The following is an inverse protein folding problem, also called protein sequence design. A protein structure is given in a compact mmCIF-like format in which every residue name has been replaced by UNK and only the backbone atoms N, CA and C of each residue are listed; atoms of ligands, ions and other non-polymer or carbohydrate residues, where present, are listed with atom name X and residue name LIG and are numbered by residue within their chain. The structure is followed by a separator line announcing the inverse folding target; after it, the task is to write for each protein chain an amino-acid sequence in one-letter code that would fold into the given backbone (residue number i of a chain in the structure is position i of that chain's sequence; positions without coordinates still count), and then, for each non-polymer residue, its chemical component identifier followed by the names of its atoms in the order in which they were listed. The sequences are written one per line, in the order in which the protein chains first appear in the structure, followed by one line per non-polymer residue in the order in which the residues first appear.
data_IF_562196021123
#
_entry.id   IF_562196021123
#
_cell.length_a   1.000
_cell.length_b   1.000
_cell.length_c   1.000
_cell.angle_alpha   90.00
_cell.angle_beta   90.00
_cell.angle_gamma   90.00
#
_symmetry.space_group_name_H-M   'P 1'
#
loop_
_entity.id
_entity.type
_entity.pdbx_description
1 polymer ?
#
# COMPACT_ATOMS: atom_id res chain seq x y z
N UNK A 1 -37.52 28.28 14.70
CA UNK A 1 -37.44 27.28 14.14
C UNK A 1 -35.93 26.81 13.30
N UNK A 2 -35.38 28.21 12.44
CA UNK A 2 -33.93 28.20 11.70
C UNK A 2 -32.67 27.89 12.86
N UNK A 3 -33.06 28.10 13.78
CA UNK A 3 -31.94 28.20 14.82
C UNK A 3 -31.83 26.46 15.37
N UNK A 4 -32.94 25.93 15.00
CA UNK A 4 -32.64 24.85 16.40
C UNK A 4 -32.75 23.60 14.76
N UNK A 5 -32.98 23.84 13.45
CA UNK A 5 -32.19 23.46 12.40
C UNK A 5 -31.10 23.74 12.06
N UNK A 6 -30.22 24.81 12.48
CA UNK A 6 -29.03 24.82 12.05
C UNK A 6 -28.43 24.40 13.07
N UNK A 7 -28.73 24.17 14.67
CA UNK A 7 -27.95 23.18 15.94
C UNK A 7 -27.86 21.81 14.96
N UNK A 8 -29.28 21.58 14.31
CA UNK A 8 -29.04 19.85 13.99
C UNK A 8 -28.09 19.53 12.98
N UNK A 9 -27.69 20.44 12.07
CA UNK A 9 -26.82 20.14 10.82
C UNK A 9 -25.99 20.36 11.35
N UNK A 10 -25.60 21.52 12.40
CA UNK A 10 -24.11 21.54 12.94
C UNK A 10 -23.24 20.08 14.06
N UNK A 11 -24.43 19.72 14.55
CA UNK A 11 -24.51 18.21 15.26
C UNK A 11 -24.27 17.12 14.40
N UNK A 12 -25.02 17.24 13.44
CA UNK A 12 -25.06 15.89 12.86
C UNK A 12 -23.64 15.89 11.99
N UNK A 13 -22.84 17.05 11.45
CA UNK A 13 -21.88 17.77 10.62
C UNK A 13 -20.92 16.87 11.67
N UNK A 14 -20.67 17.16 12.98
CA UNK A 14 -19.88 16.68 13.66
C UNK A 14 -19.80 15.08 14.02
N UNK A 15 -21.31 14.66 13.75
CA UNK A 15 -21.20 13.24 14.46
C UNK A 15 -20.33 12.24 12.65
N UNK A 16 -21.28 12.94 11.65
CA UNK A 16 -20.61 12.39 10.40
C UNK A 16 -19.07 12.56 10.17
N UNK A 17 -18.66 13.61 10.77
CA UNK A 17 -16.82 14.06 10.64
C UNK A 17 -16.14 12.90 11.48
N UNK A 18 -16.36 12.81 12.60
CA UNK A 18 -16.44 12.00 13.89
C UNK A 18 -16.20 10.32 13.35
N UNK A 19 -16.90 10.24 12.77
CA UNK A 19 -17.24 8.53 11.70
C UNK A 19 -16.52 8.79 10.84
N UNK A 20 -16.28 9.37 9.74
CA UNK A 20 -15.21 9.06 9.03
C UNK A 20 -13.85 9.53 9.36
N UNK A 21 -13.60 9.91 10.45
CA UNK A 21 -12.14 9.99 11.03
C UNK A 21 -11.58 9.08 11.33
N UNK A 22 -12.62 8.11 12.35
CA UNK A 22 -12.53 6.72 12.58
C UNK A 22 -12.32 5.37 11.71
N UNK A 23 -13.56 5.86 10.75
CA UNK A 23 -13.45 4.62 9.41
C UNK A 23 -12.45 4.59 8.78
N UNK A 24 -11.64 5.91 8.66
CA UNK A 24 -10.97 6.47 6.96
C UNK A 24 -9.36 7.27 7.91
N UNK A 25 -8.54 6.82 9.08
CA UNK A 25 -7.47 7.63 9.59
C UNK A 25 -6.59 8.16 8.85
N UNK A 26 -6.33 7.47 7.74
CA UNK A 26 -5.22 7.70 6.38
C UNK A 26 -5.91 9.04 5.92
N UNK A 27 -7.04 9.66 5.70
CA UNK A 27 -7.93 10.91 5.29
C UNK A 27 -7.02 12.04 6.28
N UNK A 28 -7.32 11.34 7.61
CA UNK A 28 -6.71 12.93 8.71
C UNK A 28 -5.35 12.84 8.22
N UNK A 29 -4.84 11.86 8.48
CA UNK A 29 -3.05 11.87 7.69
C UNK A 29 -2.96 12.96 6.70
N UNK A 30 -3.64 12.84 5.79
CA UNK A 30 -4.22 13.37 4.17
C UNK A 30 -4.23 14.71 4.41
N UNK A 31 -5.32 15.05 5.26
CA UNK A 31 -5.27 16.53 5.63
C UNK A 31 -4.63 17.22 6.72
N UNK A 32 -3.52 16.37 7.42
CA UNK A 32 -2.76 17.12 8.23
C UNK A 32 -1.71 17.04 7.66
N UNK A 33 -1.63 16.69 6.15
CA UNK A 33 -0.27 16.95 5.51
C UNK A 33 1.27 15.33 5.91
N UNK A 34 0.58 14.37 6.32
CA UNK A 34 1.30 13.32 6.86
C UNK A 34 0.40 11.56 6.13
N UNK A 35 0.18 12.13 5.11
CA UNK A 35 0.06 11.53 4.33
C UNK A 35 -0.38 11.95 2.56
N UNK A 36 0.26 11.50 1.47
CA UNK A 36 -0.01 11.40 0.45
C UNK A 36 -1.32 10.98 -0.76
N UNK A 37 -1.41 11.26 -1.59
CA UNK A 37 -2.11 10.39 -2.70
C UNK A 37 -1.18 9.43 -3.70
N UNK A 38 -0.86 8.28 -3.59
CA UNK A 38 -0.12 8.11 -4.92
C UNK A 38 -0.61 7.58 -6.15
N UNK A 39 -1.72 7.76 -6.43
CA UNK A 39 -2.55 7.45 -7.59
C UNK A 39 -3.23 6.30 -7.83
N UNK A 40 -3.94 6.31 -8.69
CA UNK A 40 -3.93 4.82 -9.60
C UNK A 40 -4.06 3.34 -9.54
N UNK A 41 -4.14 2.35 -9.50
CA UNK A 41 -3.88 1.09 -9.96
C UNK A 41 -3.05 1.13 -11.27
N UNK A 42 -1.68 0.79 -11.32
CA UNK A 42 -1.40 0.34 -12.66
C UNK A 42 -1.85 -0.76 -13.66
N UNK A 43 -1.85 -0.81 -14.42
CA UNK A 43 -2.57 -2.24 -15.10
C UNK A 43 -1.14 -3.23 -15.16
N UNK A 44 -1.83 -4.17 -14.76
CA UNK A 44 -0.82 -5.02 -14.31
C UNK A 44 -1.91 -6.76 -13.83
N UNK A 45 -1.21 -7.75 -14.55
CA UNK A 45 -2.12 -9.01 -13.71
C UNK A 45 -0.69 -9.36 -12.76
N UNK A 46 -1.38 -10.02 -11.39
CA UNK A 46 -0.27 -10.46 -10.91
C UNK A 46 -0.62 -12.21 -10.36
N UNK A 47 0.27 -13.09 -9.98
CA UNK A 47 -0.14 -14.28 -9.99
C UNK A 47 0.97 -14.69 -8.63
N UNK A 48 -0.02 -15.57 -7.98
CA UNK A 48 0.76 -15.83 -6.38
C UNK A 48 0.30 -17.75 -7.07
N UNK A 49 1.40 -18.01 -6.73
CA UNK A 49 1.26 -19.55 -6.82
C UNK A 49 0.91 -19.82 -8.14
N UNK A 50 1.64 -19.00 -9.45
CA UNK A 50 0.70 -19.37 -10.60
C UNK A 50 -0.76 -18.95 -10.50
N UNK A 51 -1.63 -18.93 -9.75
CA UNK A 51 -2.98 -18.33 -9.58
C UNK A 51 -3.05 -16.88 -9.54
N UNK A 52 -3.91 -16.18 -10.53
CA UNK A 52 -4.46 -15.18 -10.73
C UNK A 52 -5.03 -14.40 -9.64
N UNK A 53 -4.51 -13.03 -8.97
CA UNK A 53 -5.22 -13.09 -7.81
C UNK A 53 -5.43 -11.43 -8.39
N UNK A 54 -7.00 -11.12 -8.94
CA UNK A 54 -7.55 -10.38 -9.24
C UNK A 54 -7.76 -8.88 -8.10
N UNK A 55 -8.06 -8.98 -7.68
CA UNK A 55 -8.06 -8.52 -5.89
C UNK A 55 -6.60 -7.19 -5.48
N UNK A 56 -5.39 -8.46 -6.05
CA UNK A 56 -4.42 -7.55 -5.56
C UNK A 56 -3.96 -6.57 -6.84
N UNK A 57 -3.04 -5.25 -6.27
CA UNK A 57 -3.24 -3.83 -7.03
C UNK A 57 -1.75 -3.70 -7.30
N UNK A 58 -1.02 -2.67 -8.26
CA UNK A 58 0.28 -2.34 -8.39
C UNK A 58 -0.05 -0.62 -8.45
N UNK A 59 0.81 -0.28 -7.48
CA UNK A 59 0.52 1.06 -7.71
C UNK A 59 1.83 1.50 -8.16
N UNK A 60 2.59 2.89 -8.60
CA UNK A 60 3.94 3.52 -9.30
C UNK A 60 3.70 4.72 -8.35
N UNK A 61 4.57 4.76 -7.77
CA UNK A 61 4.92 5.90 -7.31
C UNK A 61 6.30 6.58 -7.65
N UNK A 62 6.37 7.89 -8.41
CA UNK A 62 7.39 8.36 -9.10
C UNK A 62 8.45 9.03 -8.30
N UNK A 63 8.48 8.98 -6.91
CA UNK A 63 8.90 9.62 -6.13
C UNK A 63 9.25 9.32 -4.58
N UNK A 64 10.31 9.56 -3.78
CA UNK A 64 10.20 9.40 -2.49
C UNK A 64 9.01 10.12 -1.41
N UNK A 65 8.49 9.91 -0.35
CA UNK A 65 7.54 10.83 0.25
C UNK A 65 7.80 12.02 0.17
N UNK A 66 8.59 12.50 0.55
CA UNK A 66 8.46 13.80 0.65
C UNK A 66 8.81 14.76 -1.21
N UNK A 67 9.09 13.77 -2.10
CA UNK A 67 8.82 13.90 -3.62
C UNK A 67 9.90 14.99 -4.25
N UNK A 68 11.01 14.97 -2.80
CA UNK A 68 12.69 15.37 -3.22
C UNK A 68 12.96 14.57 -4.38
N UNK A 69 13.02 13.46 -4.28
CA UNK A 69 13.79 12.20 -4.96
C UNK A 69 12.99 11.04 -5.54
N UNK A 70 13.44 11.35 -7.48
CA UNK A 70 12.88 10.76 -8.10
C UNK A 70 12.98 9.45 -8.15
N UNK A 71 11.88 8.52 -8.03
CA UNK A 71 12.86 6.97 -8.32
C UNK A 71 11.48 6.28 -8.48
N UNK A 72 11.37 5.27 -9.28
CA UNK A 72 10.47 4.69 -9.15
C UNK A 72 9.91 3.01 -8.38
N UNK A 73 9.06 3.82 -7.50
CA UNK A 73 8.95 2.56 -6.90
C UNK A 73 7.02 1.76 -7.12
N UNK A 74 7.67 0.80 -7.35
CA UNK A 74 6.35 0.10 -7.33
C UNK A 74 5.76 -0.81 -5.95
N UNK A 75 3.95 -0.36 -5.75
CA UNK A 75 3.96 -0.78 -4.79
C UNK A 75 2.71 -1.74 -4.66
N UNK A 76 2.88 -2.82 -4.55
CA UNK A 76 2.03 -4.34 -4.35
C UNK A 76 1.08 -4.27 -3.46
N UNK A 77 -0.11 -3.82 -3.26
CA UNK A 77 -1.15 -4.29 -2.47
C UNK A 77 -2.08 -5.22 -2.30
N UNK A 78 -1.55 -6.35 -1.46
CA UNK A 78 -2.43 -7.59 -1.20
C UNK A 78 -2.77 -7.47 -0.32
N UNK A 79 -3.64 -6.54 0.34
CA UNK A 79 -4.96 -6.26 1.52
C UNK A 79 -6.06 -6.43 1.03
N UNK A 80 -6.42 -6.46 -0.02
CA UNK A 80 -7.85 -6.89 -0.55
C UNK A 80 -7.78 -8.24 -0.60
N UNK A 81 -6.79 -8.61 -0.92
CA UNK A 81 -6.63 -11.08 -1.40
C UNK A 81 -7.16 -11.21 -0.76
N UNK A 82 -8.77 -11.84 -1.15
CA UNK A 82 -9.01 -13.08 0.03
C UNK A 82 -8.38 -14.08 -0.08
N UNK A 83 -8.30 -14.51 1.38
CA UNK A 83 -7.45 -16.05 2.23
C UNK A 83 -5.98 -15.58 1.66
N UNK A 84 -5.19 -14.12 2.26
CA UNK A 84 -3.81 -13.35 2.15
C UNK A 84 -3.86 -13.62 3.26
N UNK A 85 -2.83 -14.29 3.98
CA UNK A 85 -2.41 -13.69 5.42
C UNK A 85 -1.21 -13.79 5.68
N UNK A 86 -0.63 -12.95 4.29
CA UNK A 86 0.66 -11.98 4.57
C UNK A 86 1.16 -11.32 5.06
N UNK A 87 2.16 -10.07 3.96
CA UNK A 87 2.40 -8.84 4.18
C UNK A 87 1.33 -8.27 3.57
N UNK A 88 0.32 -7.70 4.22
CA UNK A 88 -0.41 -6.94 2.72
C UNK A 88 -0.11 -5.60 1.66
N UNK A 89 1.18 -4.77 2.14
CA UNK A 89 1.57 -3.91 1.42
C UNK A 89 3.59 -4.21 1.37
N UNK A 90 3.73 -4.56 0.13
CA UNK A 90 5.27 -4.67 -0.44
C UNK A 90 5.57 -3.41 -1.44
N UNK A 91 6.81 -3.12 -1.03
CA UNK A 91 7.26 -2.13 -2.21
C UNK A 91 8.73 -2.65 -2.89
N UNK A 92 8.62 -2.56 -3.88
CA UNK A 92 9.83 -3.30 -4.99
C UNK A 92 10.37 -1.69 -5.34
N UNK A 93 11.66 -1.41 -5.01
CA UNK A 93 12.68 -1.03 -5.06
C UNK A 93 13.46 -1.31 -7.00
N UNK A 94 12.90 -0.49 -8.12
CA UNK A 94 13.85 -1.15 -9.22
C UNK A 94 15.21 -0.31 -9.68
N UNK A 95 15.15 0.29 -8.82
CA UNK A 95 16.63 1.00 -9.19
C UNK A 95 17.44 0.51 -8.01
N UNK A 96 17.05 -0.05 -6.81
CA UNK A 96 18.18 -0.65 -5.69
C UNK A 96 17.76 -1.98 -6.16
N UNK A 97 16.90 -2.75 -6.73
CA UNK A 97 16.65 -4.02 -6.78
C UNK A 97 16.50 -4.87 -5.54
N UNK A 98 16.02 -4.26 -4.83
CA UNK A 98 15.32 -4.51 -3.47
C UNK A 98 13.74 -5.14 -2.93
N UNK A 99 13.38 -5.76 -2.26
CA UNK A 99 12.08 -5.88 -1.83
C UNK A 99 11.91 -5.83 -0.80
N UNK A 100 11.16 -4.60 -0.36
CA UNK A 100 11.12 -4.22 0.98
C UNK A 100 8.97 -4.47 1.36
N UNK A 101 9.42 -4.69 2.90
CA UNK A 101 8.07 -4.43 3.70
C UNK A 101 7.49 -3.00 4.18
N UNK A 102 6.73 -2.33 3.83
CA UNK A 102 7.00 -0.40 4.86
C UNK A 102 5.91 -1.18 6.28
N UNK A 103 5.65 -0.51 7.10
CA UNK A 103 4.63 -0.28 8.06
C UNK A 103 3.30 -0.05 6.84
N UNK A 104 2.51 -1.22 6.76
CA UNK A 104 1.47 -1.78 5.91
C UNK A 104 0.10 -1.62 6.23
N UNK A 105 0.03 -1.27 8.00
CA UNK A 105 -1.33 -0.78 8.50
C UNK A 105 -2.39 0.25 7.48
N UNK A 106 -4.00 0.16 8.00
CA UNK A 106 -4.82 0.85 7.45
C UNK A 106 -4.67 2.21 7.64
N UNK A 107 -4.01 2.70 8.56
CA UNK A 107 -3.74 3.78 8.66
C UNK A 107 -2.50 4.31 8.00
N UNK A 108 -1.91 3.83 7.28
CA UNK A 108 -0.48 3.77 6.86
C UNK A 108 -0.37 3.75 4.99
N UNK A 109 -1.38 2.62 4.74
CA UNK A 109 -1.92 2.60 3.26
C UNK A 109 -4.01 1.84 3.10
N UNK A 110 -4.48 2.67 2.10
CA UNK A 110 -5.65 2.32 1.92
C UNK A 110 -5.79 3.27 0.58
N UNK A 111 -7.40 2.41 0.32
CA UNK A 111 -7.26 2.55 -1.54
C UNK A 111 -8.91 3.28 -1.10
N UNK A 112 -8.98 4.76 -1.12
CA UNK A 112 -10.03 5.57 -1.17
C UNK A 112 -10.31 6.06 -2.47
N UNK A 113 -11.87 5.76 -3.12
CA UNK A 113 -12.26 6.32 -4.40
C UNK A 113 -10.85 6.02 -5.38
N UNK A 114 -10.65 4.71 -5.41
CA UNK A 114 -9.46 4.07 -6.19
C UNK A 114 -8.02 4.67 -6.23
N UNK A 115 -8.17 5.62 -5.19
CA UNK A 115 -6.76 6.12 -5.41
C UNK A 115 -6.24 5.57 -3.93
N UNK A 116 -4.64 5.09 -3.86
CA UNK A 116 -4.37 4.41 -3.01
C UNK A 116 -3.34 5.81 -2.20
N UNK A 117 -3.76 5.92 -0.78
CA UNK A 117 -3.22 6.68 0.34
C UNK A 117 -2.02 5.88 0.11
N UNK A 118 -0.99 7.11 1.11
CA UNK A 118 0.24 6.62 1.85
C UNK A 118 0.48 7.39 2.71
N UNK A 119 0.62 7.18 3.89
CA UNK A 119 1.31 8.01 5.21
C UNK A 119 3.00 7.97 5.23
N UNK A 120 3.40 9.31 5.99
CA UNK A 120 4.86 9.16 5.61
C UNK A 120 5.42 7.74 6.66
N UNK A 121 4.67 7.32 7.62
CA UNK A 121 5.18 6.22 8.59
C UNK A 121 5.38 5.08 7.26
N UNK A 122 4.10 4.70 6.45
CA UNK A 122 3.81 3.86 5.04
C UNK A 122 5.23 3.99 4.47
N UNK A 123 5.81 5.20 4.22
CA UNK A 123 7.05 5.72 3.13
C UNK A 123 8.41 5.28 3.53
N UNK A 124 8.43 5.82 4.69
CA UNK A 124 9.77 6.29 5.06
C UNK A 124 10.00 4.91 6.00
N UNK A 125 9.30 4.22 6.53
CA UNK A 125 9.90 2.50 7.55
C UNK A 125 9.74 1.33 6.10
N UNK A 126 10.85 1.58 5.59
CA UNK A 126 11.11 0.07 4.93
C UNK A 126 11.73 -0.61 5.22
N UNK A 127 12.01 -2.27 5.50
CA UNK A 127 12.61 -2.90 5.86
C UNK A 127 12.78 -4.00 4.59
N UNK A 128 13.96 -3.79 4.36
CA UNK A 128 14.29 -5.42 3.40
C UNK A 128 13.91 -6.77 3.99
N UNK A 129 13.37 -7.32 3.14
CA UNK A 129 12.60 -8.73 3.11
C UNK A 129 13.41 -9.46 3.69
N UNK A 130 15.00 -10.07 3.64
CA UNK A 130 16.08 -10.41 3.57
C UNK A 130 16.84 -10.34 4.93
N UNK A 131 16.28 -8.32 5.24
CA UNK A 131 16.99 -8.60 6.64
C UNK A 131 16.46 -9.15 7.93
N UNK A 132 17.99 -9.79 8.31
CA UNK A 132 17.70 -11.15 9.24
C UNK A 132 16.96 -11.12 10.64
N UNK A 133 17.28 -9.20 10.91
CA UNK A 133 16.90 -8.73 12.55
C UNK A 133 15.65 -8.52 12.47
N UNK A 134 15.45 -7.95 11.21
CA UNK A 134 13.84 -6.93 11.58
C UNK A 134 12.99 -7.47 10.14
N UNK A 135 14.13 -8.05 9.40
CA UNK A 135 12.91 -8.57 8.17
C UNK A 135 12.21 -10.03 9.09
N UNK A 136 11.93 -10.44 7.04
CA UNK A 136 11.77 -11.93 7.15
C UNK A 136 13.14 -12.70 7.15
N UNK A 137 13.70 -12.38 7.04
CA UNK A 137 15.39 -13.06 6.84
C UNK A 137 15.39 -14.03 5.60
N UNK A 138 15.13 -14.58 4.75
CA UNK A 138 15.04 -14.96 3.40
C UNK A 138 15.06 -13.99 2.93
N UNK A 139 16.20 -14.91 1.26
CA UNK A 139 16.26 -14.22 0.04
C UNK A 139 14.75 -14.50 -1.02
N UNK A 140 14.14 -13.27 -1.04
CA UNK A 140 13.18 -13.01 -2.42
C UNK A 140 13.53 -13.69 -3.66
N UNK A 141 14.83 -13.58 -4.06
CA UNK A 141 14.80 -14.05 -5.02
C UNK A 141 14.19 -12.88 -6.65
N UNK A 142 14.43 -11.96 -6.34
CA UNK A 142 13.91 -10.69 -7.34
C UNK A 142 14.43 -10.24 -8.54
N UNK A 143 13.88 -11.17 -9.51
CA UNK A 143 13.96 -11.35 -10.65
C UNK A 143 12.96 -9.74 -11.72
N UNK A 144 13.95 -9.38 -12.30
CA UNK A 144 13.81 -8.33 -13.27
C UNK A 144 13.49 -8.67 -15.03
N UNK A 145 12.51 -9.26 -15.66
CA UNK A 145 12.43 -10.14 -17.13
C UNK A 145 11.49 -8.85 -17.93
N UNK A 146 12.00 -7.86 -18.76
CA UNK A 146 11.35 -6.65 -19.55
C UNK A 146 10.43 -5.97 -18.74
N UNK A 147 8.80 -6.45 -18.89
CA UNK A 147 7.74 -6.85 -18.37
C UNK A 147 7.56 -7.50 -17.04
N UNK A 148 8.00 -8.23 -16.93
CA UNK A 148 7.77 -9.43 -15.55
C UNK A 148 8.65 -8.75 -14.41
N UNK A 149 8.06 -9.23 -13.15
CA UNK A 149 8.77 -9.16 -12.09
C UNK A 149 8.38 -10.44 -11.38
N UNK A 150 9.15 -11.19 -10.97
CA UNK A 150 9.50 -12.42 -10.27
C UNK A 150 9.70 -12.15 -8.68
N UNK A 151 9.25 -12.75 -7.46
CA UNK A 151 10.11 -13.20 -6.33
C UNK A 151 9.42 -13.41 -5.40
N UNK A 152 9.87 -14.33 -4.17
CA UNK A 152 9.10 -14.66 -3.39
C UNK A 152 8.66 -13.83 -2.26
N UNK A 153 7.66 -14.30 -1.47
CA UNK A 153 6.77 -13.55 -0.09
C UNK A 153 6.76 -15.03 0.71
N UNK A 154 6.95 -14.53 1.81
CA UNK A 154 6.43 -15.54 2.96
C UNK A 154 4.47 -15.20 3.48
N UNK A 155 4.07 -16.07 3.65
CA UNK A 155 2.58 -15.92 4.47
C UNK A 155 2.04 -17.39 4.85
N UNK A 156 2.03 -16.70 5.92
CA UNK A 156 1.59 -18.13 6.80
C UNK A 156 2.95 -19.05 7.40
N UNK A 157 4.23 -19.21 7.39
CA UNK A 157 5.46 -19.67 7.26
C UNK A 157 5.48 -20.16 6.31
N UNK A 158 5.10 -20.36 4.86
CA UNK A 158 5.10 -20.74 3.80
C UNK A 158 6.03 -19.73 2.46
N UNK A 159 6.09 -19.86 1.57
CA UNK A 159 7.06 -19.38 0.83
C UNK A 159 6.33 -19.62 -0.48
N UNK A 160 6.00 -18.58 -1.21
CA UNK A 160 4.69 -18.32 -2.01
C UNK A 160 6.18 -17.23 -3.50
N UNK A 161 5.25 -18.09 -4.91
CA UNK A 161 5.79 -17.73 -5.85
C UNK A 161 5.19 -16.12 -6.11
N UNK A 162 6.04 -14.97 -6.81
CA UNK A 162 4.96 -13.76 -6.96
C UNK A 162 5.40 -13.52 -8.52
N UNK A 163 4.37 -13.76 -9.27
CA UNK A 163 4.76 -13.05 -10.74
C UNK A 163 3.93 -11.57 -11.17
N UNK A 164 4.84 -10.69 -11.78
CA UNK A 164 3.91 -9.75 -11.94
C UNK A 164 4.30 -9.09 -13.40
N UNK A 165 2.73 -9.51 -14.12
CA UNK A 165 3.22 -9.00 -15.92
C UNK A 165 2.67 -7.45 -15.49
N UNK A 166 3.54 -6.38 -16.37
CA UNK A 166 2.99 -5.20 -15.81
C UNK A 166 2.65 -4.72 -17.65
N UNK A 167 1.61 -3.99 -17.94
CA UNK A 167 1.27 -3.81 -18.87
C UNK A 167 2.06 -2.45 -20.04
#
# INVERSE_FOLDING_TARGET
MLKKLLKFFVISFIVISVIIMFSTPIIVKYLTGRARIVGKPAQAEIFIDEKEKSDAKLFISNSNFEGTQKRDYLILYLDDVKDYNGIPVLIIDKEHKVLMFPNSGKEDYDIIFKNLFQSDSGANVMIPVNNKVKGLGFEPDLIFEDKVIKFKISAENKIYDVTINIS
#
